data_IF_122119860334
#
_entry.id   IF_122119860334
#
_cell.length_a   1.000
_cell.length_b   1.000
_cell.length_c   1.000
_cell.angle_alpha   90.00
_cell.angle_beta   90.00
_cell.angle_gamma   90.00
#
_symmetry.space_group_name_H-M   'P 1'
#
loop_
_entity.id
_entity.type
_entity.pdbx_description
1 polymer ?
#
# COMPACT_ATOMS: atom_id res chain seq x y z
N UNK A 1 -52.75 2.09 -67.59
CA UNK A 1 -53.12 2.90 -66.38
C UNK A 1 -52.69 1.57 -65.50
N UNK A 2 -51.18 1.11 -64.77
CA UNK A 2 -50.39 2.27 -63.93
C UNK A 2 -50.33 1.67 -62.62
N UNK A 3 -49.19 0.52 -63.04
CA UNK A 3 -48.08 0.66 -62.10
C UNK A 3 -48.63 0.37 -61.00
N UNK A 4 -48.21 -0.51 -60.18
CA UNK A 4 -47.40 -1.07 -58.81
C UNK A 4 -47.37 -2.58 -59.13
N UNK A 5 -45.93 -2.69 -58.99
CA UNK A 5 -44.89 -4.04 -58.69
C UNK A 5 -43.76 -3.93 -58.71
N UNK A 6 -42.88 -2.87 -57.92
CA UNK A 6 -41.11 -2.74 -57.92
C UNK A 6 -40.76 -2.92 -56.66
N UNK A 7 -41.26 -3.40 -55.28
CA UNK A 7 -41.18 -3.36 -54.08
C UNK A 7 -40.40 -4.36 -53.05
N UNK A 8 -40.60 -5.93 -53.63
CA UNK A 8 -40.70 -7.08 -52.46
C UNK A 8 -39.26 -8.09 -52.72
N UNK A 9 -38.17 -7.92 -53.77
CA UNK A 9 -37.32 -8.84 -53.65
C UNK A 9 -36.07 -8.15 -52.92
N UNK A 10 -36.07 -6.64 -52.63
CA UNK A 10 -34.69 -6.53 -52.27
C UNK A 10 -34.29 -5.85 -51.07
N UNK A 11 -35.65 -6.30 -49.81
CA UNK A 11 -35.68 -6.03 -48.39
C UNK A 11 -34.66 -6.76 -47.46
N UNK A 12 -34.78 -8.56 -47.69
CA UNK A 12 -34.52 -9.64 -46.87
C UNK A 12 -32.69 -9.58 -47.14
N UNK A 13 -32.04 -9.16 -47.78
CA UNK A 13 -30.68 -9.16 -47.97
C UNK A 13 -29.94 -8.77 -47.05
N UNK A 14 -30.13 -7.75 -46.29
CA UNK A 14 -29.57 -6.31 -45.97
C UNK A 14 -29.47 -6.99 -44.36
N UNK A 15 -29.93 -7.83 -43.87
CA UNK A 15 -29.92 -8.70 -42.59
C UNK A 15 -28.82 -9.15 -41.36
N UNK A 16 -28.29 -9.72 -42.65
CA UNK A 16 -27.21 -10.17 -41.71
C UNK A 16 -25.52 -9.34 -42.02
N UNK A 17 -25.69 -8.23 -41.07
CA UNK A 17 -24.58 -7.92 -40.61
C UNK A 17 -23.82 -8.47 -39.53
N UNK A 18 -22.23 -9.03 -39.89
CA UNK A 18 -21.91 -9.91 -39.21
C UNK A 18 -21.43 -9.39 -37.73
N UNK A 19 -22.23 -9.75 -36.76
CA UNK A 19 -22.15 -9.25 -35.44
C UNK A 19 -20.86 -9.51 -34.98
N UNK A 20 -20.07 -8.58 -34.98
CA UNK A 20 -18.40 -8.32 -34.43
C UNK A 20 -18.53 -8.75 -32.84
N UNK A 21 -18.16 -10.41 -32.79
CA UNK A 21 -18.54 -10.79 -31.48
C UNK A 21 -17.68 -9.51 -30.09
N UNK A 22 -18.49 -9.18 -29.28
CA UNK A 22 -17.71 -8.46 -28.59
C UNK A 22 -16.71 -8.94 -27.41
N UNK A 23 -16.02 -8.30 -27.35
CA UNK A 23 -14.65 -8.86 -26.30
C UNK A 23 -14.94 -10.26 -25.22
N UNK A 24 -16.02 -9.87 -24.17
CA UNK A 24 -16.46 -10.90 -23.64
C UNK A 24 -16.73 -12.20 -23.81
N UNK A 25 -17.26 -11.99 -25.54
CA UNK A 25 -17.75 -13.42 -25.96
C UNK A 25 -16.70 -14.05 -26.70
N UNK A 26 -15.78 -13.27 -27.04
CA UNK A 26 -14.51 -13.77 -27.73
C UNK A 26 -13.67 -14.66 -26.51
N UNK A 27 -13.15 -13.97 -25.15
CA UNK A 27 -13.12 -14.68 -24.10
C UNK A 27 -13.62 -16.05 -23.55
N UNK A 28 -14.74 -16.01 -23.55
CA UNK A 28 -15.52 -16.84 -23.19
C UNK A 28 -15.43 -18.42 -24.15
N UNK A 29 -15.46 -18.13 -25.55
CA UNK A 29 -14.89 -18.75 -26.71
C UNK A 29 -13.47 -18.99 -26.24
N UNK A 30 -12.56 -18.48 -26.37
CA UNK A 30 -10.96 -19.52 -25.79
C UNK A 30 -11.07 -20.21 -24.30
N UNK A 31 -11.80 -19.92 -23.37
CA UNK A 31 -11.91 -20.71 -22.21
C UNK A 31 -12.46 -21.88 -22.79
N UNK A 32 -13.62 -22.10 -23.63
CA UNK A 32 -14.01 -23.17 -23.61
C UNK A 32 -13.31 -24.13 -25.07
N UNK A 33 -12.58 -22.89 -25.77
CA UNK A 33 -11.35 -24.23 -26.07
C UNK A 33 -10.17 -24.69 -25.16
N UNK A 34 -9.41 -23.92 -24.28
CA UNK A 34 -8.78 -24.48 -23.32
C UNK A 34 -9.57 -25.39 -23.17
N UNK A 35 -10.90 -25.58 -22.48
CA UNK A 35 -11.52 -26.29 -21.15
C UNK A 35 -11.44 -27.44 -22.44
N UNK A 36 -11.50 -27.59 -23.31
CA UNK A 36 -12.19 -28.93 -24.99
C UNK A 36 -10.56 -29.65 -24.55
N UNK A 37 -9.41 -28.59 -25.22
CA UNK A 37 -7.67 -28.90 -25.28
C UNK A 37 -7.61 -29.37 -23.88
N UNK A 38 -7.79 -29.60 -22.85
CA UNK A 38 -7.38 -30.30 -21.27
C UNK A 38 -8.09 -31.39 -21.12
N UNK A 39 -9.75 -31.50 -21.57
CA UNK A 39 -10.00 -32.97 -21.46
C UNK A 39 -9.26 -33.73 -22.58
N UNK A 40 -9.21 -32.96 -24.36
CA UNK A 40 -8.84 -33.71 -25.01
C UNK A 40 -6.69 -34.35 -24.90
N UNK A 41 -6.47 -33.49 -23.85
CA UNK A 41 -5.38 -34.19 -23.61
C UNK A 41 -3.95 -33.15 -24.89
N UNK A 42 -4.86 -32.53 -25.32
CA UNK A 42 -4.38 -31.26 -26.28
C UNK A 42 -3.10 -30.19 -25.58
N UNK A 43 -2.06 -30.78 -24.90
CA UNK A 43 -1.21 -30.18 -24.21
C UNK A 43 -0.51 -28.68 -25.10
N UNK A 44 -0.29 -28.34 -26.35
CA UNK A 44 -0.03 -27.53 -27.32
C UNK A 44 -0.98 -26.18 -27.13
N UNK A 45 -2.29 -26.65 -27.12
CA UNK A 45 -3.50 -25.45 -27.79
C UNK A 45 -3.67 -25.21 -26.46
N UNK A 46 -3.88 -26.16 -25.14
CA UNK A 46 -3.94 -25.39 -23.64
C UNK A 46 -3.28 -25.09 -23.39
N UNK A 47 -1.73 -25.26 -23.58
CA UNK A 47 -0.79 -24.04 -22.80
C UNK A 47 -0.59 -22.87 -23.95
N UNK A 48 -0.92 -22.59 -25.05
CA UNK A 48 -1.19 -21.05 -25.73
C UNK A 48 -2.15 -20.58 -25.65
N UNK A 49 -3.64 -21.01 -25.72
CA UNK A 49 -4.85 -20.78 -25.30
C UNK A 49 -4.44 -20.34 -23.64
N UNK A 50 -4.31 -20.98 -22.92
CA UNK A 50 -4.14 -20.38 -21.73
C UNK A 50 -3.47 -19.45 -21.29
N UNK A 51 -2.08 -19.23 -21.74
CA UNK A 51 -1.19 -18.50 -21.27
C UNK A 51 -1.92 -16.57 -22.01
N UNK A 52 -2.69 -17.04 -23.38
CA UNK A 52 -3.53 -15.47 -23.99
C UNK A 52 -4.01 -15.22 -22.70
N UNK A 53 -5.37 -16.41 -22.37
CA UNK A 53 -6.38 -15.80 -21.33
C UNK A 53 -6.07 -15.57 -20.29
N UNK A 54 -4.75 -16.18 -19.33
CA UNK A 54 -4.48 -15.64 -17.94
C UNK A 54 -4.04 -14.33 -18.34
N UNK A 55 -2.96 -13.85 -19.22
CA UNK A 55 -2.28 -12.72 -19.51
C UNK A 55 -2.91 -11.71 -19.12
N UNK A 56 -5.27 -11.73 -20.28
CA UNK A 56 -6.06 -10.81 -20.23
C UNK A 56 -6.77 -10.84 -18.80
N UNK A 57 -6.64 -11.66 -18.02
CA UNK A 57 -6.79 -12.08 -16.89
C UNK A 57 -6.02 -11.82 -15.69
N UNK A 58 -5.20 -11.60 -15.73
CA UNK A 58 -3.88 -11.13 -14.71
C UNK A 58 -4.24 -9.38 -14.68
N UNK A 59 -4.51 -9.07 -16.14
CA UNK A 59 -4.35 -7.24 -16.30
C UNK A 59 -5.87 -6.72 -15.72
N UNK A 60 -6.78 -7.95 -15.67
CA UNK A 60 -8.04 -7.12 -15.27
C UNK A 60 -8.63 -8.04 -13.44
N UNK A 61 -6.94 -8.22 -12.68
CA UNK A 61 -7.63 -8.92 -11.45
C UNK A 61 -7.94 -9.96 -11.19
N UNK A 62 -8.18 -10.72 -12.28
CA UNK A 62 -9.03 -12.14 -12.23
C UNK A 62 -8.51 -13.31 -11.79
N UNK A 63 -7.68 -13.33 -10.47
CA UNK A 63 -6.78 -14.30 -9.74
C UNK A 63 -7.15 -15.72 -9.81
N UNK A 64 -8.70 -15.83 -9.15
CA UNK A 64 -8.90 -17.12 -9.26
C UNK A 64 -9.23 -17.86 -10.51
N UNK A 65 -9.72 -16.94 -11.29
CA UNK A 65 -9.70 -17.72 -13.22
C UNK A 65 -8.17 -18.04 -13.35
N UNK A 66 -7.35 -17.07 -13.09
CA UNK A 66 -6.44 -17.59 -13.46
C UNK A 66 -5.58 -18.88 -12.91
N UNK A 67 -5.67 -18.96 -11.45
CA UNK A 67 -5.39 -19.95 -10.68
C UNK A 67 -5.89 -21.43 -11.46
N UNK A 68 -6.89 -20.79 -11.51
CA UNK A 68 -8.04 -22.72 -12.09
C UNK A 68 -7.33 -22.59 -13.40
N UNK A 69 -7.31 -22.09 -14.70
CA UNK A 69 -7.10 -21.98 -15.97
C UNK A 69 -5.67 -22.70 -16.16
N UNK A 70 -4.37 -22.01 -14.91
CA UNK A 70 -3.29 -22.37 -15.08
C UNK A 70 -3.00 -23.77 -14.58
N UNK A 71 -3.36 -24.21 -13.14
CA UNK A 71 -3.31 -25.38 -12.92
C UNK A 71 -4.38 -26.34 -13.71
N UNK A 72 -4.99 -26.23 -14.01
CA UNK A 72 -6.05 -27.13 -15.60
C UNK A 72 -4.89 -27.41 -16.50
N UNK A 73 -3.88 -26.60 -16.68
CA UNK A 73 -2.84 -26.65 -17.86
C UNK A 73 -1.83 -27.51 -17.85
N UNK A 74 -1.00 -26.87 -16.08
CA UNK A 74 -0.28 -28.04 -15.36
C UNK A 74 -0.50 -29.36 -15.26
N UNK A 75 -1.81 -29.85 -15.08
CA UNK A 75 -2.26 -31.27 -15.52
C UNK A 75 -1.53 -31.59 -16.31
N UNK A 76 -1.38 -31.19 -17.58
CA UNK A 76 -1.13 -31.74 -19.21
C UNK A 76 0.56 -32.20 -19.18
N UNK A 77 1.47 -31.40 -18.03
CA UNK A 77 2.75 -30.71 -17.94
C UNK A 77 3.33 -30.04 -16.91
N UNK A 78 4.54 -30.19 -16.67
CA UNK A 78 4.99 -28.82 -16.04
C UNK A 78 5.28 -27.80 -17.07
N UNK A 79 4.70 -26.59 -17.80
CA UNK A 79 4.90 -25.20 -18.13
C UNK A 79 5.37 -24.00 -17.45
N UNK A 80 6.44 -23.66 -17.75
CA UNK A 80 6.94 -22.56 -17.52
C UNK A 80 6.01 -21.22 -17.44
N UNK A 81 5.77 -21.24 -18.36
CA UNK A 81 4.12 -20.08 -18.27
C UNK A 81 3.14 -20.14 -17.69
N UNK A 82 2.61 -21.68 -17.30
CA UNK A 82 1.38 -21.51 -16.63
C UNK A 82 1.88 -21.57 -14.78
N UNK A 83 3.25 -22.23 -14.81
CA UNK A 83 3.35 -22.33 -13.38
C UNK A 83 4.05 -20.46 -13.17
N UNK A 84 4.26 -19.80 -13.84
CA UNK A 84 4.42 -18.43 -13.83
C UNK A 84 3.18 -17.31 -13.46
N UNK A 85 1.94 -18.03 -14.36
CA UNK A 85 0.55 -17.29 -14.28
C UNK A 85 0.08 -17.63 -13.10
N UNK A 86 0.24 -18.40 -12.86
CA UNK A 86 -0.35 -19.22 -11.48
C UNK A 86 0.40 -18.47 -10.31
N UNK A 87 1.73 -18.48 -10.29
CA UNK A 87 2.51 -17.71 -9.04
C UNK A 87 1.92 -16.41 -9.40
N UNK A 88 1.47 -15.99 -9.59
CA UNK A 88 1.38 -14.39 -10.20
C UNK A 88 -0.08 -13.94 -9.30
N UNK A 89 -1.02 -15.16 -9.69
CA UNK A 89 -2.26 -14.99 -9.16
C UNK A 89 -2.01 -15.47 -7.47
N UNK A 90 -1.32 -16.64 -7.11
CA UNK A 90 -1.23 -16.55 -5.87
C UNK A 90 -0.37 -15.74 -4.75
N UNK A 91 0.44 -14.90 -5.67
CA UNK A 91 1.05 -13.36 -4.93
C UNK A 91 0.56 -12.91 -4.83
N UNK A 92 -0.71 -12.54 -6.02
CA UNK A 92 -1.64 -11.45 -5.72
C UNK A 92 -2.70 -11.61 -4.69
N UNK A 93 -2.98 -12.91 -4.52
CA UNK A 93 -4.05 -13.42 -3.62
C UNK A 93 -3.54 -13.61 -2.15
N UNK A 94 -2.04 -13.28 -2.03
CA UNK A 94 -1.29 -13.25 -0.21
C UNK A 94 -1.09 -14.87 0.37
N UNK A 95 -1.01 -15.66 -1.34
CA UNK A 95 -0.14 -17.06 -0.86
C UNK A 95 1.07 -17.02 -1.66
N UNK A 96 2.28 -16.09 -0.44
CA UNK A 96 3.84 -16.41 -0.73
C UNK A 96 4.88 -17.28 -0.86
N UNK A 97 4.06 -18.34 -0.27
CA UNK A 97 4.71 -19.81 0.12
C UNK A 97 4.67 -20.91 -1.34
N UNK A 98 3.23 -20.64 -2.00
CA UNK A 98 2.77 -21.31 -3.34
C UNK A 98 3.46 -20.64 -4.38
N UNK A 99 3.67 -19.75 -4.06
CA UNK A 99 3.77 -18.21 -5.45
C UNK A 99 5.46 -18.08 -5.65
N UNK A 100 6.52 -18.63 -4.45
CA UNK A 100 7.31 -18.77 -4.69
C UNK A 100 8.15 -20.06 -5.11
N UNK A 101 7.45 -21.44 -4.80
CA UNK A 101 7.72 -22.73 -5.15
C UNK A 101 7.59 -22.80 -6.82
N UNK A 102 6.35 -21.87 -7.85
CA UNK A 102 5.87 -21.77 -8.71
C UNK A 102 6.93 -20.94 -9.34
N UNK A 103 6.75 -20.14 -8.79
CA UNK A 103 7.98 -18.96 -9.88
C UNK A 103 9.49 -20.03 -9.81
N UNK A 104 10.03 -20.50 -8.63
CA UNK A 104 11.31 -21.14 -8.86
C UNK A 104 11.19 -22.38 -9.97
N UNK A 105 10.43 -22.80 -10.13
CA UNK A 105 9.58 -24.09 -10.83
C UNK A 105 10.29 -23.57 -12.52
N UNK A 106 9.64 -22.27 -12.84
CA UNK A 106 9.53 -22.10 -14.07
C UNK A 106 10.75 -21.18 -13.87
N UNK A 107 11.33 -20.38 -13.06
CA UNK A 107 12.41 -19.45 -13.09
C UNK A 107 14.23 -20.87 -14.23
N UNK A 108 13.67 -22.06 -13.70
CA UNK A 108 14.49 -23.60 -13.62
C UNK A 108 14.08 -23.49 -15.19
N UNK A 109 12.78 -23.30 -15.58
CA UNK A 109 12.54 -24.19 -17.02
C UNK A 109 12.90 -22.94 -17.82
N UNK A 110 13.22 -21.59 -17.49
CA UNK A 110 13.26 -20.35 -18.27
C UNK A 110 14.81 -20.15 -18.50
N UNK A 111 15.72 -20.42 -17.91
CA UNK A 111 16.61 -20.60 -17.89
C UNK A 111 17.56 -21.94 -18.24
N UNK A 112 16.66 -22.54 -18.51
CA UNK A 112 17.25 -24.32 -19.40
C UNK A 112 16.76 -23.95 -20.82
N UNK A 113 15.49 -23.35 -21.01
CA UNK A 113 15.17 -22.45 -22.40
C UNK A 113 15.95 -21.86 -23.54
N UNK A 114 16.69 -20.87 -22.09
CA UNK A 114 17.33 -19.37 -22.55
C UNK A 114 16.65 -18.35 -22.66
N UNK A 115 15.44 -18.64 -22.39
CA UNK A 115 14.26 -17.36 -22.53
C UNK A 115 14.72 -16.49 -21.49
N UNK A 116 15.60 -15.19 -22.05
CA UNK A 116 15.94 -14.35 -20.58
C UNK A 116 14.88 -13.31 -20.17
N UNK A 117 14.18 -13.26 -21.12
CA UNK A 117 13.21 -11.76 -21.22
C UNK A 117 12.20 -12.66 -20.03
N UNK A 118 11.27 -13.60 -19.92
CA UNK A 118 10.74 -14.31 -18.78
C UNK A 118 11.99 -14.90 -17.45
N UNK A 119 12.85 -15.44 -17.89
CA UNK A 119 13.61 -15.48 -16.35
C UNK A 119 14.05 -14.05 -15.82
N UNK A 120 14.29 -12.66 -16.26
CA UNK A 120 14.18 -11.47 -15.37
C UNK A 120 13.07 -10.97 -15.24
N UNK A 121 11.64 -11.29 -15.58
CA UNK A 121 10.32 -10.78 -15.32
C UNK A 121 10.20 -12.17 -14.20
N UNK A 122 10.65 -13.26 -13.70
CA UNK A 122 10.14 -14.49 -12.77
C UNK A 122 11.44 -14.13 -11.70
N UNK A 123 12.66 -13.67 -11.92
CA UNK A 123 12.98 -12.91 -10.82
C UNK A 123 12.85 -11.97 -10.02
N UNK A 124 11.87 -10.93 -11.37
CA UNK A 124 11.37 -10.01 -10.29
C UNK A 124 10.42 -10.24 -9.02
N UNK A 125 9.38 -11.21 -9.94
CA UNK A 125 8.34 -11.84 -8.84
C UNK A 125 9.06 -11.98 -7.40
N UNK A 126 9.54 -12.86 -7.70
CA UNK A 126 10.82 -13.61 -6.84
C UNK A 126 11.08 -12.70 -5.40
N UNK A 127 11.78 -11.65 -5.96
CA UNK A 127 12.04 -10.53 -5.61
C UNK A 127 10.74 -9.75 -5.17
N UNK A 128 9.46 -9.69 -5.35
CA UNK A 128 8.95 -8.48 -5.06
C UNK A 128 7.64 -9.52 -3.94
N UNK A 129 7.87 -10.96 -3.85
CA UNK A 129 7.51 -11.85 -2.94
C UNK A 129 8.01 -11.61 -1.81
N UNK A 130 9.82 -12.26 -1.56
CA UNK A 130 10.41 -11.76 -0.55
C UNK A 130 10.74 -10.46 -0.27
N UNK A 131 10.17 -9.41 -0.96
CA UNK A 131 10.16 -7.96 0.19
C UNK A 131 8.83 -8.22 0.49
N UNK A 132 7.87 -8.65 0.04
CA UNK A 132 6.47 -8.47 0.86
C UNK A 132 6.51 -9.42 2.34
N UNK A 133 7.49 -10.57 2.36
CA UNK A 133 7.53 -11.03 3.42
C UNK A 133 8.15 -10.44 4.38
N UNK A 134 9.18 -9.30 4.04
CA UNK A 134 10.05 -8.46 4.53
C UNK A 134 11.35 -9.21 4.63
N UNK A 135 12.28 -10.02 3.50
CA UNK A 135 12.97 -10.44 3.33
C UNK A 135 14.17 -9.36 2.46
N UNK A 136 14.29 -8.48 2.74
CA UNK A 136 14.74 -7.61 2.29
C UNK A 136 16.09 -7.85 1.69
N UNK A 137 16.85 -8.58 1.86
CA UNK A 137 18.49 -9.27 1.65
C UNK A 137 17.72 -9.77 -0.13
N UNK A 138 17.25 -11.16 0.14
CA UNK A 138 17.22 -12.02 -0.66
C UNK A 138 16.05 -11.24 -1.68
N UNK A 139 15.15 -10.04 -1.52
CA UNK A 139 14.40 -9.42 -2.61
C UNK A 139 15.36 -8.55 -3.76
N UNK A 140 16.53 -8.35 -2.62
CA UNK A 140 17.32 -7.25 -3.74
C UNK A 140 18.57 -8.41 -4.21
N UNK A 141 19.04 -9.73 -3.49
CA UNK A 141 19.79 -10.79 -4.16
C UNK A 141 18.99 -10.71 -5.60
N UNK A 142 17.99 -11.35 -5.90
CA UNK A 142 16.73 -11.11 -7.06
C UNK A 142 16.29 -10.15 -8.16
N UNK A 143 16.38 -9.07 -7.66
CA UNK A 143 16.59 -7.91 -8.36
C UNK A 143 17.80 -7.53 -9.03
N UNK A 144 19.01 -7.74 -8.19
CA UNK A 144 20.37 -7.40 -8.91
C UNK A 144 20.86 -8.73 -9.66
N UNK A 145 19.79 -9.59 -9.91
CA UNK A 145 20.14 -10.64 -10.93
C UNK A 145 19.41 -10.17 -12.13
N UNK A 146 17.94 -9.38 -12.14
CA UNK A 146 17.06 -9.61 -12.86
C UNK A 146 17.48 -8.05 -13.83
N UNK A 147 18.55 -7.02 -13.26
CA UNK A 147 18.87 -5.54 -13.79
C UNK A 147 19.37 -6.06 -15.05
N UNK A 148 20.86 -6.81 -14.66
CA UNK A 148 21.26 -6.87 -15.66
C UNK A 148 20.75 -7.75 -17.28
N UNK A 149 19.66 -8.27 -16.71
CA UNK A 149 19.06 -9.35 -17.64
C UNK A 149 18.26 -8.17 -18.46
N UNK A 150 17.24 -7.70 -17.90
CA UNK A 150 16.61 -6.65 -18.86
C UNK A 150 17.38 -5.50 -19.61
N UNK A 151 18.61 -4.75 -19.26
CA UNK A 151 19.02 -4.24 -19.43
C UNK A 151 19.99 -4.90 -20.94
N UNK A 152 19.82 -6.40 -20.77
CA UNK A 152 20.87 -7.00 -22.04
C UNK A 152 19.42 -7.32 -23.17
N UNK A 153 18.38 -7.98 -22.56
CA UNK A 153 17.74 -8.09 -23.55
C UNK A 153 16.76 -7.06 -24.47
N UNK A 154 17.00 -5.52 -23.65
CA UNK A 154 16.78 -4.51 -24.28
C UNK A 154 14.84 -4.29 -23.44
N UNK A 155 14.52 -4.81 -22.46
CA UNK A 155 13.31 -4.70 -21.45
C UNK A 155 13.34 -3.54 -21.13
N UNK A 156 13.25 -2.32 -21.46
CA UNK A 156 13.28 -1.01 -20.66
C UNK A 156 12.21 -0.40 -19.94
N UNK A 157 10.90 -1.23 -20.16
CA UNK A 157 9.93 -1.32 -19.28
C UNK A 157 10.12 -2.21 -17.52
N UNK A 158 11.27 -3.70 -18.19
CA UNK A 158 11.42 -4.20 -17.01
C UNK A 158 12.86 -3.68 -15.91
N UNK A 159 13.21 -3.10 -16.94
CA UNK A 159 14.47 -2.07 -16.15
C UNK A 159 14.14 -1.21 -15.30
N UNK A 160 12.67 -0.57 -15.54
CA UNK A 160 11.95 0.50 -14.90
C UNK A 160 12.03 0.34 -13.49
N UNK A 161 10.98 -1.00 -13.73
CA UNK A 161 10.04 -1.59 -12.67
C UNK A 161 11.35 -2.33 -11.65
N UNK A 162 12.45 -2.99 -11.96
CA UNK A 162 13.45 -3.49 -11.18
C UNK A 162 13.64 -2.38 -10.59
N UNK A 163 14.64 -1.09 -11.22
CA UNK A 163 15.26 -0.20 -10.49
C UNK A 163 14.17 0.30 -9.35
N UNK A 164 12.86 0.53 -9.79
CA UNK A 164 12.02 1.35 -9.02
C UNK A 164 11.87 -0.15 -7.63
N UNK A 165 12.25 -1.44 -8.05
CA UNK A 165 11.96 -2.21 -6.64
C UNK A 165 13.13 -2.15 -5.69
N UNK A 166 14.41 -1.76 -6.34
CA UNK A 166 15.65 -1.82 -5.68
C UNK A 166 15.58 -0.43 -4.80
N UNK A 167 14.56 0.20 -5.25
CA UNK A 167 14.65 1.67 -4.27
C UNK A 167 13.74 1.31 -3.63
N UNK A 168 12.69 0.49 -3.99
CA UNK A 168 11.92 0.39 -2.51
C UNK A 168 12.38 -0.48 -1.25
N UNK A 169 13.01 -1.53 -1.83
CA UNK A 169 13.69 -2.13 -0.68
C UNK A 169 15.12 -1.45 0.09
N UNK A 170 15.37 -0.37 -0.75
CA UNK A 170 16.69 0.41 0.33
C UNK A 170 15.61 1.89 1.04
N UNK A 171 14.41 1.96 0.58
CA UNK A 171 13.90 3.11 1.11
C UNK A 171 13.37 1.85 2.47
N UNK A 172 12.82 1.15 2.87
CA UNK A 172 12.25 0.11 3.56
C UNK A 172 13.16 -0.20 4.73
N UNK A 173 14.84 -0.53 4.46
CA UNK A 173 16.22 -0.45 4.83
C UNK A 173 16.32 0.52 5.37
N UNK A 174 15.84 2.16 4.87
CA UNK A 174 16.13 2.92 5.63
C UNK A 174 17.78 3.86 4.86
N UNK A 175 17.95 3.22 3.76
CA UNK A 175 19.22 3.98 2.81
C UNK A 175 18.13 4.79 1.94
N UNK A 176 17.82 5.89 2.24
CA UNK A 176 17.55 7.09 1.89
C UNK A 176 18.09 7.19 0.48
N UNK A 177 19.11 7.15 0.44
CA UNK A 177 20.21 8.16 -0.70
C UNK A 177 20.21 6.97 -1.74
N UNK A 178 20.59 5.64 -1.63
CA UNK A 178 20.22 4.46 -2.68
C UNK A 178 19.27 4.49 -3.05
N UNK A 179 17.71 4.67 -2.39
CA UNK A 179 16.56 4.86 -2.31
C UNK A 179 16.19 5.58 -4.10
N UNK A 180 16.87 6.90 -3.53
CA UNK A 180 16.57 7.97 -4.52
C UNK A 180 17.52 8.26 -5.59
N UNK A 181 18.62 7.35 -5.98
CA UNK A 181 19.23 6.78 -6.95
C UNK A 181 18.71 6.24 -7.78
N UNK A 182 18.17 4.97 -7.05
CA UNK A 182 17.77 4.35 -7.86
C UNK A 182 15.98 4.84 -8.71
N UNK A 183 15.55 5.28 -7.95
CA UNK A 183 14.11 5.99 -8.70
C UNK A 183 14.29 7.17 -9.57
N UNK A 184 15.35 7.89 -9.31
CA UNK A 184 16.24 9.10 -10.18
C UNK A 184 16.79 8.03 -11.61
N UNK A 185 17.17 6.95 -11.64
CA UNK A 185 17.00 6.22 -12.75
C UNK A 185 16.53 5.31 -13.14
N UNK A 186 15.10 5.00 -12.60
CA UNK A 186 14.05 4.48 -13.14
C UNK A 186 13.00 5.30 -13.91
N UNK A 187 13.06 6.85 -13.40
CA UNK A 187 12.11 7.63 -13.61
C UNK A 187 11.88 8.03 -15.22
N UNK A 188 13.49 8.84 -15.72
CA UNK A 188 13.43 8.68 -17.32
C UNK A 188 12.85 7.56 -17.88
N UNK A 189 13.29 6.37 -17.49
CA UNK A 189 13.24 5.38 -18.63
C UNK A 189 11.45 5.30 -18.62
N UNK A 190 10.74 5.25 -17.15
CA UNK A 190 9.27 5.20 -17.35
C UNK A 190 8.24 6.07 -18.40
N UNK A 191 9.49 7.07 -18.08
CA UNK A 191 8.78 8.36 -19.44
C UNK A 191 9.06 8.28 -20.83
N UNK A 192 10.08 7.61 -20.84
CA UNK A 192 10.74 7.01 -21.98
C UNK A 192 10.03 5.98 -22.69
N UNK A 193 9.68 4.94 -22.12
CA UNK A 193 8.21 3.86 -22.32
C UNK A 193 7.25 4.16 -22.98
N UNK A 194 6.84 5.81 -22.12
CA UNK A 194 5.33 5.84 -22.28
C UNK A 194 4.23 5.78 -20.94
N UNK A 195 5.11 4.75 -19.80
CA UNK A 195 4.32 4.12 -18.83
C UNK A 195 4.19 5.16 -17.65
N UNK A 196 2.99 5.81 -17.80
CA UNK A 196 2.54 6.84 -16.85
C UNK A 196 1.90 6.71 -15.69
N UNK A 197 1.35 5.31 -15.48
CA UNK A 197 0.95 4.86 -14.14
C UNK A 197 2.17 4.87 -13.44
N UNK A 198 3.26 4.03 -13.73
CA UNK A 198 4.20 3.67 -13.03
C UNK A 198 5.29 5.44 -12.89
N UNK A 199 5.03 6.01 -13.83
CA UNK A 199 6.31 7.76 -13.25
C UNK A 199 5.34 8.20 -12.11
N UNK A 200 3.99 8.05 -12.07
CA UNK A 200 3.41 8.47 -10.94
C UNK A 200 3.94 7.91 -9.87
N UNK A 201 3.97 6.52 -9.58
CA UNK A 201 4.58 5.39 -8.44
C UNK A 201 5.88 6.22 -8.08
N UNK A 202 6.53 6.10 -8.85
CA UNK A 202 8.13 6.38 -9.30
C UNK A 202 8.02 8.21 -8.90
N UNK A 203 7.51 9.29 -8.95
CA UNK A 203 7.77 10.42 -8.58
C UNK A 203 6.88 10.38 -7.19
N UNK A 204 5.71 9.40 -6.66
CA UNK A 204 5.59 9.45 -5.36
C UNK A 204 6.10 9.04 -4.57
N UNK A 205 6.97 7.96 -4.47
CA UNK A 205 7.99 7.46 -4.17
C UNK A 205 9.24 7.97 -3.77
N UNK A 206 10.18 8.97 -5.05
CA UNK A 206 10.84 9.71 -4.71
C UNK A 206 10.50 11.32 -3.90
N UNK A 207 9.19 11.64 -3.52
CA UNK A 207 8.56 12.32 -3.00
C UNK A 207 8.60 11.77 -1.18
N UNK A 208 8.53 10.51 -0.88
CA UNK A 208 8.34 10.34 -0.03
C UNK A 208 10.04 9.98 0.70
N UNK A 209 10.73 9.73 -0.22
CA UNK A 209 11.94 9.42 0.23
C UNK A 209 12.42 11.33 0.69
N UNK A 210 12.09 12.23 -0.38
CA UNK A 210 12.22 13.72 0.18
C UNK A 210 11.84 13.83 1.62
N UNK A 211 10.44 13.86 2.03
CA UNK A 211 10.02 13.69 3.10
C UNK A 211 10.25 13.42 4.77
N UNK A 212 11.20 12.19 4.27
CA UNK A 212 11.74 11.03 5.51
C UNK A 212 13.33 12.17 5.63
N UNK A 213 13.66 12.58 4.30
CA UNK A 213 14.91 13.10 4.48
C UNK A 213 14.75 14.62 5.08
N UNK A 214 13.37 15.31 5.00
CA UNK A 214 13.32 16.35 6.14
C UNK A 214 13.45 17.45 4.79
N UNK A 215 13.43 17.12 3.63
CA UNK A 215 13.15 18.40 2.54
C UNK A 215 11.39 17.90 1.84
N UNK A 216 11.07 18.84 2.92
CA UNK A 216 9.02 18.97 2.87
C UNK A 216 9.13 19.75 1.08
N UNK A 217 9.90 20.69 0.82
CA UNK A 217 9.39 21.26 -0.57
C UNK A 217 9.56 20.23 -1.59
N UNK A 218 10.60 19.75 -1.89
CA UNK A 218 11.38 18.54 -3.16
C UNK A 218 9.88 17.71 -3.13
N UNK A 219 9.33 17.28 -1.66
CA UNK A 219 8.56 16.22 -1.70
C UNK A 219 7.36 16.72 -2.37
N UNK A 220 6.78 18.30 -1.92
CA UNK A 220 5.50 18.45 -2.46
C UNK A 220 5.16 18.66 -4.12
N UNK A 221 6.71 18.78 -4.84
CA UNK A 221 6.76 18.96 -5.82
C UNK A 221 6.94 17.65 -6.79
N UNK A 222 7.72 16.84 -5.98
CA UNK A 222 6.94 15.15 -7.08
C UNK A 222 5.41 15.18 -6.46
N UNK A 223 5.21 15.06 -5.45
CA UNK A 223 3.65 14.65 -5.30
C UNK A 223 2.83 15.59 -6.64
N UNK A 224 3.27 16.78 -6.51
CA UNK A 224 1.73 17.27 -7.16
C UNK A 224 2.35 17.52 -8.89
N UNK A 225 3.55 16.63 -9.02
CA UNK A 225 3.75 16.08 -10.70
C UNK A 225 2.67 14.70 -10.47
N UNK A 226 2.86 13.91 -9.24
CA UNK A 226 2.34 12.73 -9.69
C UNK A 226 0.76 13.02 -9.46
N UNK A 227 0.46 13.65 -8.81
CA UNK A 227 -1.16 13.44 -8.97
C UNK A 227 -2.10 13.87 -10.25
N UNK A 228 -1.72 14.66 -10.75
CA UNK A 228 -2.32 15.14 -12.06
C UNK A 228 -2.21 13.49 -13.02
N UNK A 229 -1.22 13.37 -12.93
CA UNK A 229 -0.81 12.03 -13.43
C UNK A 229 -1.70 10.48 -13.22
N UNK A 230 -1.68 10.43 -12.17
CA UNK A 230 -2.96 9.32 -11.34
C UNK A 230 -4.22 10.06 -11.85
N UNK A 231 -4.77 10.77 -11.95
CA UNK A 231 -6.05 11.47 -12.58
C UNK A 231 -6.09 10.83 -14.13
N UNK A 232 -5.32 11.39 -14.90
CA UNK A 232 -5.08 10.93 -16.54
C UNK A 232 -4.82 9.34 -16.56
N UNK A 233 -4.38 8.72 -15.49
CA UNK A 233 -4.48 7.35 -15.98
C UNK A 233 -5.57 6.60 -15.12
N UNK A 234 -6.54 7.52 -14.54
CA UNK A 234 -7.61 6.66 -13.55
C UNK A 234 -7.29 6.59 -12.42
N UNK A 235 -5.83 6.17 -11.87
CA UNK A 235 -5.27 5.76 -10.51
C UNK A 235 -6.26 5.92 -9.22
N UNK A 236 -7.20 5.86 -8.69
CA UNK A 236 -8.05 6.76 -7.63
C UNK A 236 -7.33 5.93 -6.73
N UNK A 237 -7.20 5.04 -6.32
CA UNK A 237 -6.45 4.66 -5.11
C UNK A 237 -4.96 5.17 -5.00
N UNK A 238 -4.38 5.23 -5.76
CA UNK A 238 -2.85 6.16 -6.12
C UNK A 238 -3.49 7.86 -5.65
N UNK A 239 -4.18 8.30 -6.20
CA UNK A 239 -4.56 9.36 -6.26
C UNK A 239 -5.05 9.91 -4.81
N UNK A 240 -5.65 9.18 -3.94
CA UNK A 240 -5.77 9.23 -2.38
C UNK A 240 -4.89 8.93 -1.90
N UNK A 241 -3.92 7.91 -1.96
CA UNK A 241 -2.57 8.27 -1.53
C UNK A 241 -1.90 9.30 -1.43
N UNK A 242 -1.63 10.23 -2.84
CA UNK A 242 -0.75 11.05 -2.97
C UNK A 242 -1.36 11.97 -2.60
N UNK A 243 -2.82 12.33 -2.30
CA UNK A 243 -3.45 13.74 -1.67
C UNK A 243 -3.22 13.28 -0.38
N UNK A 244 -3.28 12.51 0.77
CA UNK A 244 -3.19 12.45 1.82
C UNK A 244 -1.72 12.50 2.31
N UNK A 245 -0.43 12.40 1.44
CA UNK A 245 1.02 12.34 1.76
C UNK A 245 1.41 13.78 1.55
N UNK A 246 0.73 14.74 0.50
CA UNK A 246 0.56 16.13 0.37
C UNK A 246 -0.10 16.59 1.62
N UNK A 247 -1.44 16.19 1.96
CA UNK A 247 -2.07 16.67 3.05
C UNK A 247 -1.20 16.69 4.44
N UNK A 248 -0.21 15.71 4.74
CA UNK A 248 1.13 15.01 5.81
C UNK A 248 1.94 16.15 5.38
N UNK A 249 2.21 16.04 4.56
CA UNK A 249 3.42 17.59 4.46
C UNK A 249 2.98 19.08 4.57
N UNK A 250 1.55 19.47 4.33
CA UNK A 250 1.24 20.56 4.97
C UNK A 250 1.02 20.89 6.11
N UNK A 251 0.46 19.41 6.79
CA UNK A 251 0.43 19.56 8.38
C UNK A 251 1.44 19.54 8.92
N UNK A 252 3.22 19.19 8.61
CA UNK A 252 4.61 18.85 8.96
C UNK A 252 5.08 20.44 9.33
N UNK A 253 4.67 21.02 8.13
CA UNK A 253 4.65 22.89 8.13
C UNK A 253 3.81 23.72 8.42
N UNK A 254 2.81 23.33 9.59
CA UNK A 254 1.84 24.42 9.92
C UNK A 254 0.96 24.69 9.17
N UNK A 255 0.50 24.39 8.32
CA UNK A 255 -0.71 24.67 7.18
C UNK A 255 -1.71 23.75 6.77
N UNK A 256 -2.36 23.87 8.55
CA UNK A 256 -3.43 23.23 8.99
C UNK A 256 -4.77 22.78 7.53
N UNK A 257 -4.93 24.40 7.22
CA UNK A 257 -5.94 24.33 6.36
C UNK A 257 -5.75 24.02 4.95
N UNK A 258 -4.90 23.43 4.15
CA UNK A 258 -4.24 23.02 3.12
C UNK A 258 -4.18 21.66 3.17
N UNK A 259 -3.75 21.45 4.57
CA UNK A 259 -3.30 19.83 5.15
C UNK A 259 -5.11 19.34 4.73
N UNK A 260 -6.16 20.08 5.79
CA UNK A 260 -7.71 19.61 5.98
C UNK A 260 -8.07 19.42 4.20
N UNK A 261 -8.00 20.65 3.58
CA UNK A 261 -8.52 20.14 1.85
C UNK A 261 -8.11 19.18 1.35
N UNK A 262 -6.59 18.63 1.36
CA UNK A 262 -6.04 17.51 0.55
C UNK A 262 -7.01 15.91 0.83
N UNK A 263 -6.50 16.23 2.32
CA UNK A 263 -7.03 14.95 3.27
C UNK A 263 -8.78 14.75 3.09
N UNK A 264 -9.32 15.45 2.66
CA UNK A 264 -10.95 16.07 2.69
C UNK A 264 -11.36 15.74 1.17
N UNK A 265 -10.50 15.55 0.19
CA UNK A 265 -10.35 15.57 -1.05
C UNK A 265 -10.24 13.77 -1.11
N UNK A 266 -9.20 13.45 -0.20
CA UNK A 266 -9.00 11.81 0.01
C UNK A 266 -9.25 10.92 0.33
N UNK A 267 -10.54 11.52 1.03
CA UNK A 267 -11.52 10.41 1.91
C UNK A 267 -12.75 9.85 1.28
N UNK A 268 -13.28 10.51 0.23
CA UNK A 268 -14.26 10.06 -0.49
C UNK A 268 -13.67 9.19 -1.47
N UNK A 269 -12.66 9.26 -2.00
CA UNK A 269 -12.13 8.16 -2.95
C UNK A 269 -11.58 6.75 -2.40
N UNK A 270 -11.19 6.95 -0.71
CA UNK A 270 -10.34 5.76 -0.59
C UNK A 270 -11.98 5.09 0.14
N UNK A 271 -12.83 5.81 0.58
CA UNK A 271 -14.52 4.79 0.11
C UNK A 271 -14.75 4.76 -1.14
N UNK A 272 -14.89 5.01 -2.00
CA UNK A 272 -14.67 4.98 -3.67
C UNK A 272 -14.17 3.48 -3.78
N UNK A 273 -12.74 3.82 -3.21
CA UNK A 273 -11.86 2.10 -3.60
C UNK A 273 -11.64 1.02 -3.01
N UNK A 274 -12.78 1.35 -1.75
CA UNK A 274 -13.19 0.10 -0.28
C UNK A 274 -11.22 0.05 0.63
N UNK A 275 -10.70 1.05 0.17
CA UNK A 275 -9.90 1.23 1.28
C UNK A 275 -9.65 1.36 2.55
N UNK A 276 -10.37 0.92 3.35
CA UNK A 276 -10.94 0.65 4.97
C UNK A 276 -9.34 1.12 5.73
N UNK A 277 -8.34 0.75 5.78
CA UNK A 277 -7.67 0.94 6.45
C UNK A 277 -6.91 2.37 6.17
N UNK A 278 -7.08 2.88 4.62
CA UNK A 278 -6.79 4.42 4.30
C UNK A 278 -7.53 5.33 4.75
N UNK A 279 -8.98 5.32 4.66
CA UNK A 279 -10.39 5.77 5.11
C UNK A 279 -10.00 6.09 6.63
N UNK A 280 -9.48 5.05 7.22
CA UNK A 280 -9.30 5.06 9.03
C UNK A 280 -8.68 5.81 9.55
N UNK A 281 -6.69 5.91 8.23
CA UNK A 281 -5.48 7.04 8.60
C UNK A 281 -6.25 8.32 8.31
N UNK A 282 -6.78 8.57 7.48
CA UNK A 282 -7.54 10.06 6.54
C UNK A 282 -8.07 10.86 7.98
N UNK A 283 -9.07 10.09 7.89
CA UNK A 283 -10.03 10.10 9.47
C UNK A 283 -9.44 10.84 10.68
N UNK A 284 -8.03 9.70 10.98
CA UNK A 284 -7.40 10.00 12.23
C UNK A 284 -6.33 11.50 11.63
N UNK A 285 -5.93 11.40 10.32
CA UNK A 285 -5.18 13.00 9.98
C UNK A 285 -6.07 14.08 10.05
N UNK A 286 -7.60 14.40 9.82
CA UNK A 286 -8.85 15.07 9.72
C UNK A 286 -8.80 15.45 11.45
N UNK A 287 -9.44 14.29 12.12
CA UNK A 287 -8.99 14.49 13.78
C UNK A 287 -7.91 15.55 14.86
N UNK A 288 -6.85 14.63 13.91
CA UNK A 288 -5.53 15.63 14.69
C UNK A 288 -5.39 16.94 14.37
N UNK A 289 -5.41 17.16 13.00
CA UNK A 289 -5.89 18.79 12.23
C UNK A 289 -6.90 19.40 13.50
N UNK A 290 -8.19 19.21 13.44
CA UNK A 290 -9.30 19.62 14.18
C UNK A 290 -8.86 20.09 15.25
N UNK A 291 -8.35 18.73 15.99
CA UNK A 291 -7.89 18.97 17.56
C UNK A 291 -6.71 20.07 17.72
N UNK A 292 -6.07 20.06 17.13
CA UNK A 292 -5.21 21.70 16.83
C UNK A 292 -5.41 22.32 16.38
N UNK A 293 -6.63 22.74 16.01
CA UNK A 293 -7.21 23.68 15.55
C UNK A 293 -8.29 24.30 16.71
N UNK A 294 -8.32 23.64 18.09
CA UNK A 294 -9.10 23.83 19.06
C UNK A 294 -10.41 22.98 18.83
N UNK A 295 -10.72 22.65 17.99
CA UNK A 295 -11.95 22.34 17.55
C UNK A 295 -12.64 20.52 17.61
N UNK A 296 -12.47 20.28 19.48
CA UNK A 296 -12.46 19.36 20.03
C UNK A 296 -13.36 18.57 19.51
N UNK A 297 -14.81 19.15 19.64
CA UNK A 297 -16.00 17.90 18.91
C UNK A 297 -15.65 17.33 17.87
N UNK A 298 -14.91 17.88 16.30
CA UNK A 298 -15.00 17.67 15.07
C UNK A 298 -13.95 16.39 15.32
N UNK A 299 -12.84 16.96 16.33
CA UNK A 299 -11.74 15.78 16.74
C UNK A 299 -12.17 14.50 16.98
N UNK A 300 -13.58 14.49 17.94
CA UNK A 300 -13.59 13.24 18.69
C UNK A 300 -14.68 13.00 17.44
N UNK A 301 -15.16 13.25 16.79
CA UNK A 301 -16.24 12.47 15.68
C UNK A 301 -15.65 11.70 14.88
N UNK A 302 -14.49 12.85 14.00
CA UNK A 302 -13.44 12.05 13.05
C UNK A 302 -12.40 10.79 13.87
N UNK A 303 -11.76 11.28 15.16
CA UNK A 303 -11.73 9.63 15.87
C UNK A 303 -12.30 8.71 16.21
N UNK A 304 -13.50 8.65 16.36
CA UNK A 304 -14.39 7.85 16.56
C UNK A 304 -14.72 6.96 15.28
N UNK A 305 -15.11 7.85 13.96
CA UNK A 305 -15.20 7.04 13.12
C UNK A 305 -13.74 6.30 12.61
N UNK A 306 -12.63 6.59 13.22
CA UNK A 306 -11.17 5.95 12.92
C UNK A 306 -11.41 4.84 13.20
N UNK A 307 -11.82 5.07 14.69
CA UNK A 307 -11.40 3.43 15.91
C UNK A 307 -12.76 2.50 15.06
N UNK A 308 -13.64 2.86 14.98
CA UNK A 308 -14.91 1.94 14.12
C UNK A 308 -13.81 1.17 13.37
N UNK A 309 -13.52 1.92 11.79
CA UNK A 309 -12.71 0.76 11.43
C UNK A 309 -11.40 0.41 11.61
N UNK A 310 -10.62 0.79 12.20
CA UNK A 310 -9.20 0.35 12.62
C UNK A 310 -9.53 -0.59 13.17
N UNK A 311 -10.97 -1.11 14.17
CA UNK A 311 -11.35 -2.18 14.82
C UNK A 311 -12.17 -3.08 13.68
N UNK A 312 -12.76 -2.65 13.07
CA UNK A 312 -13.46 -3.89 11.51
C UNK A 312 -12.12 -3.83 10.75
N UNK A 313 -11.35 -3.43 10.73
CA UNK A 313 -9.90 -3.76 9.88
C UNK A 313 -8.90 -4.75 10.60
N UNK A 314 -9.17 -5.35 11.57
CA UNK A 314 -8.23 -5.52 12.53
C UNK A 314 -6.83 -4.62 13.34
N UNK A 315 -6.92 -3.89 12.76
CA UNK A 315 -5.51 -2.61 13.14
C UNK A 315 -5.31 -2.25 13.63
N UNK A 316 -4.75 -3.38 15.09
CA UNK A 316 -4.62 -2.92 16.62
C UNK A 316 -3.59 -2.04 17.47
N UNK A 317 -2.63 -1.79 15.75
CA UNK A 317 -1.64 -0.39 16.28
C UNK A 317 -2.16 1.06 16.06
N UNK A 318 -3.28 0.77 14.86
CA UNK A 318 -4.18 2.32 14.59
C UNK A 318 -5.30 2.41 15.68
N UNK A 319 -5.94 1.72 15.88
CA UNK A 319 -6.76 1.55 17.15
C UNK A 319 -6.11 2.16 18.29
N UNK A 320 -5.31 1.52 18.86
CA UNK A 320 -4.45 1.88 19.93
C UNK A 320 -3.99 3.58 19.74
N UNK A 321 -3.32 4.17 18.60
CA UNK A 321 -2.99 5.01 18.52
C UNK A 321 -4.05 5.89 18.33
N UNK A 322 -5.47 5.77 18.27
CA UNK A 322 -6.54 6.72 17.97
C UNK A 322 -7.17 6.65 19.12
N UNK A 323 -7.04 5.84 20.05
CA UNK A 323 -7.50 5.97 21.56
C UNK A 323 -6.66 6.85 22.24
N UNK A 324 -5.28 6.59 21.92
CA UNK A 324 -4.50 7.74 22.75
C UNK A 324 -4.53 9.10 22.49
N UNK A 325 -5.36 9.44 20.80
CA UNK A 325 -5.41 10.66 20.66
C UNK A 325 -7.52 11.06 21.15
N UNK A 326 -7.67 10.15 21.64
CA UNK A 326 -9.34 10.28 21.99
C UNK A 326 -9.20 10.78 23.60
N UNK A 327 -8.05 10.10 24.00
CA UNK A 327 -7.98 9.93 25.76
C UNK A 327 -7.48 11.82 25.90
N UNK A 328 -6.23 12.11 24.94
CA UNK A 328 -5.79 13.41 24.96
C UNK A 328 -7.20 14.72 24.91
N UNK A 329 -8.10 14.26 23.63
CA UNK A 329 -8.76 15.17 23.61
C UNK A 329 -9.59 15.24 24.86
N UNK A 330 -9.71 14.56 25.37
CA UNK A 330 -11.04 14.22 26.79
C UNK A 330 -10.40 14.83 27.80
N UNK A 331 -9.08 14.60 27.95
CA UNK A 331 -8.40 15.60 28.78
C UNK A 331 -8.22 17.25 28.06
N UNK A 332 -8.31 17.04 27.25
CA UNK A 332 -8.13 18.48 27.02
C UNK A 332 -9.58 19.48 27.10
N UNK A 333 -10.70 18.44 27.55
CA UNK A 333 -12.05 18.74 27.55
C UNK A 333 -12.19 18.80 29.16
N UNK A 334 -11.24 18.55 30.03
CA UNK A 334 -11.62 18.38 31.24
C UNK A 334 -12.14 17.08 31.86
N UNK A 335 -12.18 16.20 30.96
CA UNK A 335 -13.38 15.17 31.31
C UNK A 335 -12.10 13.79 31.40
N UNK A 336 -11.35 13.99 32.22
CA UNK A 336 -10.59 13.17 33.36
C UNK A 336 -11.28 11.03 33.01
N UNK A 337 -12.07 11.16 33.46
CA UNK A 337 -12.23 9.79 33.72
C UNK A 337 -12.28 9.33 32.67
N UNK A 338 -12.92 9.57 31.07
CA UNK A 338 -12.63 9.06 29.65
C UNK A 338 -11.12 9.45 29.37
N UNK A 339 -10.45 10.28 29.48
CA UNK A 339 -8.90 10.64 29.23
C UNK A 339 -8.35 8.76 29.59
N UNK A 340 -8.89 8.80 31.17
CA UNK A 340 -7.90 7.64 31.56
C UNK A 340 -8.57 6.50 31.07
N UNK A 341 -9.37 5.96 30.88
CA UNK A 341 -10.70 5.01 30.05
C UNK A 341 -9.75 4.64 28.73
N UNK A 342 -9.54 5.62 28.51
CA UNK A 342 -8.95 5.64 26.31
C UNK A 342 -7.56 5.19 26.70
N UNK A 343 -6.71 5.95 27.42
CA UNK A 343 -5.48 6.31 27.67
C UNK A 343 -4.87 4.24 28.04
N UNK A 344 -5.38 4.00 29.17
CA UNK A 344 -5.41 2.72 29.13
C UNK A 344 -5.71 1.60 28.47
N UNK A 345 -7.05 1.60 27.80
CA UNK A 345 -7.43 0.57 26.86
C UNK A 345 -6.44 0.81 25.49
N UNK A 346 -5.79 2.23 25.37
CA UNK A 346 -4.39 2.25 24.32
C UNK A 346 -3.67 1.62 24.73
N UNK A 347 -2.62 1.59 26.25
CA UNK A 347 -1.58 0.85 26.57
C UNK A 347 -1.60 -0.42 26.63
N UNK A 348 -2.95 -1.23 27.12
CA UNK A 348 -2.98 -2.71 26.85
C UNK A 348 -2.87 -2.89 25.54
N UNK A 349 -3.13 -2.50 24.26
CA UNK A 349 -3.47 -2.91 22.99
C UNK A 349 -1.43 -2.68 22.46
N UNK A 350 -1.08 -1.28 23.09
CA UNK A 350 0.28 -1.03 22.98
C UNK A 350 1.37 -2.55 22.68
N UNK A 351 0.78 -2.97 24.64
CA UNK A 351 1.41 -4.33 24.86
C UNK A 351 1.70 -5.36 24.56
N UNK A 352 0.21 -5.46 24.11
CA UNK A 352 -0.04 -6.43 23.45
C UNK A 352 0.50 -6.75 21.91
N UNK A 353 1.13 -5.68 20.93
CA UNK A 353 1.45 -5.40 19.40
C UNK A 353 2.67 -5.31 19.62
N UNK A 354 3.43 -5.09 21.08
CA UNK A 354 4.74 -5.15 21.40
C UNK A 354 5.01 -3.46 20.69
N UNK A 355 4.23 -2.38 20.51
CA UNK A 355 4.40 -0.73 20.43
C UNK A 355 4.99 -0.15 21.58
N UNK A 356 6.55 -0.46 21.86
CA UNK A 356 7.59 0.46 22.66
C UNK A 356 7.07 2.33 22.84
N UNK A 357 7.00 2.47 21.63
CA UNK A 357 7.48 3.80 21.09
C UNK A 357 5.49 4.53 21.61
N UNK A 358 4.45 3.65 21.52
CA UNK A 358 3.11 4.09 21.48
C UNK A 358 3.35 3.65 23.13
N UNK A 359 3.63 2.78 23.79
CA UNK A 359 3.55 2.57 24.90
C UNK A 359 4.11 3.77 25.76
N UNK A 360 5.33 4.26 25.51
CA UNK A 360 5.82 5.38 26.15
C UNK A 360 5.20 6.87 25.71
N UNK A 361 4.57 7.04 25.09
CA UNK A 361 4.20 7.96 24.52
C UNK A 361 2.22 7.75 25.35
N UNK A 362 1.51 6.99 25.28
CA UNK A 362 0.64 7.08 26.36
C UNK A 362 0.69 6.86 27.55
N UNK A 363 1.93 6.59 28.30
CA UNK A 363 2.07 6.66 29.74
C UNK A 363 2.92 8.00 29.97
N UNK A 364 3.35 8.52 29.02
CA UNK A 364 3.50 10.38 28.83
C UNK A 364 2.39 10.82 29.17
N UNK A 365 1.17 10.71 28.67
CA UNK A 365 0.15 10.95 28.60
C UNK A 365 -1.10 10.81 29.62
N UNK A 366 -1.09 9.51 30.30
CA UNK A 366 -1.42 9.39 31.60
C UNK A 366 -0.96 10.17 32.57
N UNK A 367 0.56 10.46 32.36
CA UNK A 367 1.04 11.26 33.82
C UNK A 367 0.97 12.48 33.95
N UNK A 368 0.70 13.28 32.68
CA UNK A 368 0.12 14.38 32.64
C UNK A 368 -1.61 14.32 32.84
N UNK A 369 -2.57 13.42 32.52
CA UNK A 369 -3.74 14.06 32.91
C UNK A 369 -3.34 13.81 34.82
N UNK A 370 -3.20 12.60 34.81
CA UNK A 370 -2.24 12.19 36.54
C UNK A 370 -1.77 14.02 37.07
N UNK A 371 -1.14 14.41 36.66
CA UNK A 371 -0.58 15.75 37.45
C UNK A 371 -1.42 16.52 37.15
N UNK A 372 -2.05 16.75 36.67
CA UNK A 372 -3.07 17.77 36.16
C UNK A 372 -4.29 17.95 37.41
N UNK A 373 -4.13 16.33 37.73
CA UNK A 373 -5.62 16.28 38.73
C UNK A 373 -4.87 16.18 40.22
N UNK A 374 -3.66 16.77 40.16
CA UNK A 374 -2.53 17.23 41.52
C UNK A 374 -1.93 15.48 41.88
N UNK A 375 -2.65 14.31 41.63
CA UNK A 375 -1.94 12.79 41.79
C UNK A 375 -0.68 12.50 41.51
N UNK A 376 0.08 13.79 41.76
CA UNK A 376 1.67 13.41 41.88
C UNK A 376 2.32 11.92 41.72
N UNK A 377 1.59 11.22 42.71
CA UNK A 377 2.55 10.25 42.51
C UNK A 377 2.38 9.33 41.75
N UNK A 378 0.81 8.80 41.40
CA UNK A 378 0.65 8.07 40.01
C UNK A 378 1.37 8.65 38.83
N UNK A 379 1.76 10.22 38.10
CA UNK A 379 1.75 11.18 37.07
C UNK A 379 3.67 10.53 37.54
N UNK A 380 4.15 10.11 38.66
CA UNK A 380 6.01 10.04 39.10
C UNK A 380 6.14 8.53 38.35
N UNK A 381 4.76 7.49 38.78
CA UNK A 381 4.77 6.35 38.62
C UNK A 381 4.84 5.94 36.81
N UNK A 382 4.07 6.71 36.16
CA UNK A 382 4.02 6.49 34.84
C UNK A 382 5.06 6.59 34.28
N UNK A 383 5.85 8.45 34.30
CA UNK A 383 6.96 8.72 34.10
C UNK A 383 8.51 7.58 34.31
N UNK A 384 8.26 6.98 35.59
CA UNK A 384 9.51 6.33 36.28
C UNK A 384 9.58 5.33 34.95
N UNK A 385 8.69 4.35 34.43
CA UNK A 385 8.54 3.88 33.37
C UNK A 385 8.83 4.31 31.86
N UNK A 386 7.93 5.69 31.44
CA UNK A 386 8.60 6.42 30.39
C UNK A 386 10.19 6.22 30.33
N UNK A 387 10.70 6.94 31.29
CA UNK A 387 12.39 7.05 31.49
C UNK A 387 12.85 5.42 31.60
N UNK A 388 12.24 4.35 31.98
CA UNK A 388 12.72 3.04 31.66
C UNK A 388 12.57 2.68 30.78
N UNK A 389 11.81 2.78 30.15
CA UNK A 389 11.74 2.35 28.64
C UNK A 389 12.77 3.21 27.30
N UNK A 390 12.91 4.49 27.56
CA UNK A 390 13.69 4.94 26.82
C UNK A 390 15.04 5.04 27.35
N UNK A 391 15.29 4.60 28.34
CA UNK A 391 16.73 3.92 28.88
C UNK A 391 17.12 2.75 27.73
N UNK A 392 15.94 1.89 27.63
CA UNK A 392 16.73 0.77 26.70
C UNK A 392 16.45 0.87 25.31
N UNK A 393 15.92 1.98 24.62
CA UNK A 393 15.99 2.20 23.59
C UNK A 393 16.86 3.44 22.81
N UNK A 394 17.93 3.98 23.71
CA UNK A 394 18.59 5.48 23.57
C UNK A 394 17.46 6.44 23.57
N UNK A 395 16.19 6.70 23.70
CA UNK A 395 15.57 7.30 23.25
C UNK A 395 15.77 8.93 23.45
N UNK A 396 15.62 9.93 21.79
CA UNK A 396 16.28 11.54 22.39
C UNK A 396 15.89 11.90 23.33
N UNK A 397 14.79 11.72 23.84
CA UNK A 397 13.75 12.66 24.78
C UNK A 397 14.25 12.29 25.82
N UNK A 398 14.91 10.70 26.27
CA UNK A 398 15.49 10.43 27.65
C UNK A 398 15.73 11.58 28.76
N UNK A 399 16.89 12.63 28.42
CA UNK A 399 16.69 13.64 28.71
C UNK A 399 15.40 14.54 29.78
N UNK A 400 14.91 15.04 28.50
CA UNK A 400 13.58 15.63 28.82
C UNK A 400 12.86 14.88 29.51
N UNK A 401 12.39 13.64 29.60
CA UNK A 401 11.58 12.75 30.44
C UNK A 401 12.15 12.86 31.73
N UNK A 402 13.65 12.79 31.73
CA UNK A 402 13.85 12.57 33.17
C UNK A 402 14.01 13.89 34.11
N UNK A 403 13.96 15.12 32.93
CA UNK A 403 13.53 16.21 33.87
C UNK A 403 12.58 16.67 33.97
N UNK A 404 11.16 16.19 33.87
CA UNK A 404 10.19 16.15 33.89
C UNK A 404 9.96 15.23 35.29
N UNK A 405 10.49 14.51 35.10
CA UNK A 405 10.24 13.16 36.03
C UNK A 405 11.09 14.31 37.75
N UNK A 406 12.09 14.54 37.80
CA UNK A 406 12.51 15.30 38.71
C UNK A 406 11.91 16.57 39.02
N UNK A 407 10.91 17.02 38.24
CA UNK A 407 10.16 18.29 38.17
C UNK A 407 9.30 18.11 39.20
N UNK A 408 8.65 16.68 39.05
CA UNK A 408 7.44 16.31 39.46
C UNK A 408 7.61 15.87 40.96
N UNK A 409 9.04 15.11 40.89
CA UNK A 409 9.54 14.38 42.19
C UNK A 409 9.56 15.88 43.69
N UNK A 410 10.54 16.87 43.00
CA UNK A 410 10.43 18.32 43.33
C UNK A 410 8.57 18.60 43.91
N UNK A 411 8.06 18.82 43.26
CA UNK A 411 6.64 19.41 43.49
C UNK A 411 5.98 18.35 44.59
N UNK A 412 5.87 16.96 44.68
CA UNK A 412 5.37 16.26 45.53
C UNK A 412 5.95 16.64 46.70
N UNK A 413 7.21 16.64 46.56
CA UNK A 413 8.11 16.99 48.35
C UNK A 413 7.81 18.92 48.46
N UNK A 414 7.63 20.02 47.98
CA UNK A 414 7.13 20.86 48.31
C UNK A 414 5.55 21.07 48.88
N UNK A 415 4.75 19.98 47.86
CA UNK A 415 3.19 19.92 48.34
C UNK A 415 2.67 19.50 49.98
N UNK A 416 4.30 18.90 50.27
CA UNK A 416 4.41 18.22 51.94
C UNK A 416 4.49 18.52 52.79
#
# INVERSE_FOLDING_TARGET
MTEVESGIEDREAARLRPVTPTAAVTVARWVEVHRLAVAGRQSAIARDVGSRVCRGWLRTSRFAAVEAMATATLTLGPYADALYERGEAWSSTGRPWPALEDFQQALAMYQQAGDRSNEAATLNNIGHVHSGLGDQQRALDHYHQALPITREVGDRAGEATTLNNIGSVHHSLGDRRRALDHYQQALPIRQEVGDRAGEATTLNNIGHVYHRLGDQQRALDHYHQALPIRREVGDRAGEAVTLNNIGLLYNSLGERQRALDHYQQALPIRQEVGDRAGEATTLHNIGSIYHRLGDRQRALDHYQQALTITRDVGDRAGEATTLTNIGIVHHSLGDRQRALDHLHQALSIQREVGDRAGETSTRYNLAMVHRADGDLDQAIRELERVVDLDRQVEHPDLEADTAALEQLRRQRTEAQ
#
